data_IF_590124347797
#
_entry.id   IF_590124347797
#
_cell.length_a   1.000
_cell.length_b   1.000
_cell.length_c   1.000
_cell.angle_alpha   90.00
_cell.angle_beta   90.00
_cell.angle_gamma   90.00
#
_symmetry.space_group_name_H-M   'P 1'
#
loop_
_entity.id
_entity.type
_entity.pdbx_description
1 polymer ?
#
# COMPACT_ATOMS: atom_id res chain seq x y z
N UNK A 1 42.33 -11.81 -36.48
CA UNK A 1 41.85 -12.47 -34.81
C UNK A 1 40.69 -11.94 -35.12
N UNK A 2 39.74 -13.11 -35.17
CA UNK A 2 38.67 -13.30 -35.28
C UNK A 2 37.48 -13.03 -34.36
N UNK A 3 36.76 -12.31 -34.26
CA UNK A 3 35.83 -12.09 -33.10
C UNK A 3 34.50 -12.94 -33.16
N UNK A 4 34.36 -14.36 -32.35
CA UNK A 4 32.93 -15.14 -32.86
C UNK A 4 32.34 -14.30 -31.82
N UNK A 5 30.98 -13.84 -33.08
CA UNK A 5 29.76 -13.32 -32.51
C UNK A 5 28.65 -14.65 -31.85
N UNK A 6 29.00 -14.97 -30.31
CA UNK A 6 27.45 -15.53 -29.78
C UNK A 6 26.53 -15.53 -29.90
N UNK A 7 25.40 -15.83 -30.75
CA UNK A 7 24.36 -15.99 -31.42
C UNK A 7 23.21 -16.86 -30.25
N UNK A 8 22.81 -15.71 -29.16
CA UNK A 8 21.70 -16.69 -28.24
C UNK A 8 20.54 -16.92 -29.25
N UNK A 9 20.30 -18.35 -29.55
CA UNK A 9 19.43 -18.91 -30.03
C UNK A 9 17.86 -18.65 -28.93
N UNK A 10 17.11 -18.26 -28.92
CA UNK A 10 15.32 -18.46 -28.18
C UNK A 10 14.84 -19.61 -28.44
N UNK A 11 15.04 -20.49 -27.87
CA UNK A 11 14.36 -21.75 -28.33
C UNK A 11 12.59 -21.78 -28.12
N UNK A 12 11.70 -21.27 -28.88
CA UNK A 12 10.37 -20.99 -28.45
C UNK A 12 9.78 -22.33 -28.27
N UNK A 13 9.52 -23.12 -27.15
CA UNK A 13 8.80 -24.29 -27.07
C UNK A 13 7.55 -23.63 -27.42
N UNK A 14 6.86 -24.97 -28.25
CA UNK A 14 5.53 -24.93 -28.57
C UNK A 14 4.58 -25.15 -27.70
N UNK A 15 2.91 -24.50 -27.40
CA UNK A 15 2.26 -25.40 -26.63
C UNK A 15 1.69 -27.11 -26.97
N UNK A 16 2.42 -27.61 -26.24
CA UNK A 16 1.53 -29.15 -26.13
C UNK A 16 0.25 -28.70 -25.88
N UNK A 17 -0.75 -29.82 -26.43
CA UNK A 17 -1.91 -29.57 -26.54
C UNK A 17 -2.99 -29.78 -25.08
N UNK A 18 -4.36 -29.24 -25.29
CA UNK A 18 -4.46 -28.66 -23.99
C UNK A 18 -4.90 -29.61 -22.96
N UNK A 19 -4.60 -29.66 -21.98
CA UNK A 19 -5.48 -31.04 -20.88
C UNK A 19 -6.80 -30.67 -20.56
N UNK A 20 -7.28 -31.68 -20.69
CA UNK A 20 -8.90 -31.65 -20.24
C UNK A 20 -8.79 -30.90 -18.96
N UNK A 21 -9.98 -29.91 -18.86
CA UNK A 21 -10.40 -29.45 -17.27
C UNK A 21 -11.70 -30.90 -16.60
N UNK A 22 -11.42 -31.44 -15.72
CA UNK A 22 -12.61 -32.20 -14.98
C UNK A 22 -13.84 -31.56 -14.54
N UNK A 23 -14.99 -32.45 -14.88
CA UNK A 23 -16.51 -31.76 -15.41
C UNK A 23 -16.37 -32.10 -13.79
N UNK A 24 -16.95 -30.89 -13.44
CA UNK A 24 -18.14 -31.53 -11.79
C UNK A 24 -19.47 -31.94 -11.87
N UNK A 25 -19.89 -32.44 -11.03
CA UNK A 25 -20.73 -33.18 -10.67
C UNK A 25 -22.11 -32.20 -10.13
N UNK A 26 -23.21 -32.01 -11.67
CA UNK A 26 -24.41 -31.40 -11.23
C UNK A 26 -24.74 -31.11 -9.80
N UNK A 27 -25.18 -30.12 -9.67
CA UNK A 27 -26.35 -29.71 -8.64
C UNK A 27 -27.21 -29.59 -8.82
N UNK A 28 -28.44 -30.84 -8.77
CA UNK A 28 -30.03 -30.73 -9.40
C UNK A 28 -30.69 -29.74 -8.06
N UNK A 29 -31.43 -28.49 -8.25
CA UNK A 29 -31.85 -27.47 -7.64
C UNK A 29 -33.38 -28.01 -8.08
N UNK A 30 -34.07 -28.60 -7.25
CA UNK A 30 -35.53 -28.65 -6.93
C UNK A 30 -36.68 -27.86 -6.47
N UNK A 31 -36.97 -27.36 -7.69
CA UNK A 31 -37.96 -26.26 -7.54
C UNK A 31 -39.23 -26.52 -6.31
N UNK A 32 -39.35 -25.78 -5.12
CA UNK A 32 -40.69 -25.92 -4.31
C UNK A 32 -41.20 -24.84 -4.46
N UNK A 33 -42.30 -24.37 -5.10
CA UNK A 33 -43.08 -23.44 -5.05
C UNK A 33 -43.71 -23.37 -4.04
N UNK A 34 -43.65 -22.59 -2.80
CA UNK A 34 -44.39 -21.89 -2.06
C UNK A 34 -45.47 -20.29 -2.39
N UNK A 35 -46.12 -20.47 -2.01
CA UNK A 35 -47.56 -19.32 -1.96
C UNK A 35 -47.28 -18.29 -0.95
N UNK A 36 -48.03 -16.94 -2.03
CA UNK A 36 -47.78 -16.10 -1.29
C UNK A 36 -48.85 -15.52 -0.23
N UNK A 37 -48.97 -14.76 1.06
CA UNK A 37 -50.02 -14.21 2.00
C UNK A 37 -49.61 -12.91 1.78
N UNK A 38 -50.99 -12.23 1.45
CA UNK A 38 -51.56 -10.67 0.90
C UNK A 38 -50.79 -9.91 2.00
N UNK A 39 -50.68 -8.91 1.05
CA UNK A 39 -50.31 -7.69 1.09
C UNK A 39 -50.95 -6.73 2.68
N UNK A 40 -49.91 -6.47 3.28
CA UNK A 40 -50.37 -5.02 4.53
C UNK A 40 -49.06 -3.88 3.94
N UNK A 41 -50.09 -2.76 3.51
CA UNK A 41 -49.61 -1.92 2.98
C UNK A 41 -48.89 -0.98 4.54
N UNK A 42 -47.64 -1.00 4.65
CA UNK A 42 -46.98 0.29 5.62
C UNK A 42 -46.50 0.92 5.31
N UNK A 43 -46.74 2.21 4.97
CA UNK A 43 -45.75 3.43 4.02
C UNK A 43 -44.91 3.43 4.82
N UNK A 44 -43.61 3.06 4.64
CA UNK A 44 -42.52 3.34 4.69
C UNK A 44 -42.20 4.97 4.08
N UNK A 45 -41.75 5.89 5.32
CA UNK A 45 -41.36 7.00 4.72
C UNK A 45 -39.55 7.07 4.56
N UNK A 46 -39.65 7.38 3.74
CA UNK A 46 -38.23 7.69 3.09
C UNK A 46 -37.03 8.43 3.86
N UNK A 47 -36.42 8.08 4.46
CA UNK A 47 -35.53 9.21 4.95
C UNK A 47 -35.08 10.72 4.11
N UNK A 48 -35.42 11.53 4.89
CA UNK A 48 -35.05 12.57 3.78
C UNK A 48 -33.40 13.12 3.64
N UNK A 49 -32.90 13.05 2.75
CA UNK A 49 -31.50 13.79 2.78
C UNK A 49 -30.94 14.72 3.69
N UNK A 50 -29.82 14.78 4.48
CA UNK A 50 -29.57 15.38 5.36
C UNK A 50 -29.52 17.04 5.22
N UNK A 51 -30.38 17.64 5.54
CA UNK A 51 -29.90 19.78 5.08
C UNK A 51 -28.38 19.48 4.67
N UNK A 52 -28.12 20.74 4.02
CA UNK A 52 -26.60 21.61 4.06
C UNK A 52 -26.04 22.38 5.08
N UNK A 53 -27.00 22.02 5.99
CA UNK A 53 -26.12 22.68 7.34
C UNK A 53 -25.68 22.38 8.43
N UNK A 54 -25.05 21.15 8.06
CA UNK A 54 -24.50 20.06 9.42
C UNK A 54 -23.61 19.54 8.84
N UNK A 55 -22.84 19.99 7.60
CA UNK A 55 -21.10 19.61 7.74
C UNK A 55 -20.51 20.69 8.46
N UNK A 56 -19.84 20.31 9.88
CA UNK A 56 -18.82 20.88 11.05
C UNK A 56 -17.71 20.65 9.70
N UNK A 57 -17.54 21.89 10.18
CA UNK A 57 -15.93 22.28 9.36
C UNK A 57 -15.04 21.25 10.71
N UNK A 58 -14.40 20.28 10.35
CA UNK A 58 -13.67 20.06 11.16
C UNK A 58 -12.78 20.72 11.61
N UNK A 59 -12.84 21.18 13.32
CA UNK A 59 -12.27 21.96 14.07
C UNK A 59 -10.69 21.25 14.23
N UNK A 60 -9.95 22.09 14.41
CA UNK A 60 -8.43 21.37 14.92
C UNK A 60 -8.53 20.57 15.99
N UNK A 61 -9.70 20.73 16.45
CA UNK A 61 -9.47 19.49 18.06
C UNK A 61 -10.00 18.01 16.97
N UNK A 62 -10.34 18.08 15.86
CA UNK A 62 -10.76 16.78 15.79
C UNK A 62 -9.46 16.02 14.94
N UNK A 63 -8.38 16.91 14.85
CA UNK A 63 -6.88 15.98 14.02
C UNK A 63 -5.80 15.88 15.66
N UNK A 64 -6.28 16.35 16.68
CA UNK A 64 -5.61 16.03 18.00
C UNK A 64 -5.07 14.87 18.51
N UNK A 65 -4.45 14.05 18.58
CA UNK A 65 -4.43 12.74 19.39
C UNK A 65 -4.22 11.43 17.72
N UNK A 66 -4.37 11.89 16.41
CA UNK A 66 -3.66 11.23 15.51
C UNK A 66 -2.63 10.79 15.21
N UNK A 67 -2.57 9.01 15.23
CA UNK A 67 -1.17 8.58 15.13
C UNK A 67 -0.72 8.36 13.45
N UNK A 68 0.28 9.06 13.42
CA UNK A 68 0.99 8.96 12.00
C UNK A 68 2.06 7.60 12.20
N UNK A 69 2.33 7.18 11.51
CA UNK A 69 3.32 5.78 11.23
C UNK A 69 3.80 6.86 9.60
N UNK A 70 5.62 6.85 9.83
CA UNK A 70 6.18 6.90 8.18
C UNK A 70 7.65 6.19 8.54
N UNK A 71 7.03 5.13 7.21
CA UNK A 71 8.23 4.36 7.10
C UNK A 71 9.19 4.79 5.94
N UNK A 72 10.33 5.12 6.58
CA UNK A 72 11.26 5.63 5.58
C UNK A 72 12.05 5.02 4.82
N UNK A 73 12.60 5.32 3.86
CA UNK A 73 13.07 3.99 3.15
C UNK A 73 14.62 4.77 2.27
N UNK A 74 15.08 5.64 2.72
CA UNK A 74 16.45 6.58 2.34
C UNK A 74 17.90 6.21 2.64
N UNK A 75 18.91 5.82 2.52
CA UNK A 75 20.39 5.82 3.51
C UNK A 75 20.99 6.91 3.76
N UNK A 76 21.00 8.39 2.94
CA UNK A 76 21.60 9.38 3.86
C UNK A 76 20.33 10.71 4.19
N UNK A 77 20.40 10.66 5.57
CA UNK A 77 19.67 11.68 6.27
C UNK A 77 19.02 12.66 5.57
N UNK A 78 20.30 13.66 5.18
CA UNK A 78 19.70 14.89 4.62
C UNK A 78 20.13 15.18 2.92
N UNK A 79 19.48 13.83 2.45
CA UNK A 79 18.38 13.83 1.19
C UNK A 79 17.23 14.90 1.36
N UNK A 80 16.89 14.62 0.11
CA UNK A 80 16.22 15.47 -0.57
C UNK A 80 14.46 14.70 -0.02
N UNK A 81 14.75 13.18 0.49
CA UNK A 81 13.37 12.26 0.99
C UNK A 81 13.52 12.61 2.14
N UNK A 82 15.00 13.40 3.00
CA UNK A 82 15.30 13.39 4.68
C UNK A 82 14.40 14.38 4.44
N UNK A 83 14.68 15.46 3.62
CA UNK A 83 13.68 16.89 3.77
C UNK A 83 12.43 16.77 4.19
N UNK A 84 11.84 15.97 3.33
CA UNK A 84 10.62 15.31 3.12
C UNK A 84 9.91 14.75 4.26
N UNK A 85 10.38 13.53 4.91
CA UNK A 85 10.20 13.18 5.94
C UNK A 85 10.55 14.01 7.06
N UNK A 86 11.17 14.86 7.27
CA UNK A 86 11.71 15.81 8.45
C UNK A 86 10.09 16.69 8.51
N UNK A 87 9.87 17.52 7.22
CA UNK A 87 8.81 18.36 7.22
C UNK A 87 7.54 17.73 7.85
N UNK A 88 7.39 16.97 7.17
CA UNK A 88 6.24 15.89 7.31
C UNK A 88 6.23 15.51 8.76
N UNK A 89 7.14 15.04 9.61
CA UNK A 89 7.22 15.27 11.21
C UNK A 89 6.80 16.47 11.53
N UNK A 90 7.08 17.65 11.51
CA UNK A 90 7.06 19.45 11.69
C UNK A 90 5.73 19.32 11.81
N UNK A 91 5.42 19.33 10.11
CA UNK A 91 3.90 19.79 10.10
C UNK A 91 2.81 18.92 10.81
N UNK A 92 2.77 18.02 10.63
CA UNK A 92 1.41 16.96 11.35
C UNK A 92 1.82 17.03 12.96
N UNK A 93 2.73 17.23 14.09
CA UNK A 93 3.37 17.24 15.23
C UNK A 93 2.93 18.76 15.68
N UNK A 94 2.69 19.52 14.70
CA UNK A 94 1.75 20.91 15.09
C UNK A 94 0.79 20.87 14.86
N UNK A 95 -0.03 20.01 13.99
CA UNK A 95 -1.03 19.83 14.10
C UNK A 95 -1.95 19.12 15.10
N UNK A 96 -1.16 18.53 16.62
CA UNK A 96 -1.44 17.67 17.60
C UNK A 96 -1.00 15.80 17.39
N UNK A 97 -0.74 15.85 16.11
CA UNK A 97 -0.20 14.38 15.33
C UNK A 97 1.03 13.99 16.49
N UNK A 98 0.78 12.47 16.94
CA UNK A 98 1.74 11.46 17.83
C UNK A 98 2.47 10.59 15.97
N UNK A 99 3.84 11.25 16.15
CA UNK A 99 4.09 10.86 14.67
C UNK A 99 5.27 9.87 14.74
N UNK A 100 5.56 8.85 14.37
CA UNK A 100 6.05 7.88 14.61
C UNK A 100 7.15 7.80 13.37
N UNK A 101 8.55 7.64 13.13
CA UNK A 101 9.22 7.49 12.39
C UNK A 101 9.83 5.79 12.28
N UNK A 102 9.25 4.93 11.45
CA UNK A 102 10.47 4.09 11.40
C UNK A 102 11.29 4.13 9.71
N UNK A 103 12.80 4.60 10.21
CA UNK A 103 14.06 4.40 9.37
C UNK A 103 14.29 3.36 9.58
N UNK A 104 14.18 2.56 8.02
CA UNK A 104 14.44 1.37 7.96
C UNK A 104 15.97 1.28 7.75
N UNK A 105 16.84 2.30 7.27
CA UNK A 105 17.79 2.09 7.69
C UNK A 105 19.04 2.08 8.62
N UNK A 106 18.46 2.97 9.29
CA UNK A 106 19.12 3.60 11.11
C UNK A 106 18.74 2.87 11.91
N UNK A 107 17.37 1.82 11.71
CA UNK A 107 17.18 0.37 12.56
C UNK A 107 18.04 -0.70 11.55
N UNK A 108 18.65 -0.72 10.22
CA UNK A 108 18.98 -1.71 9.66
C UNK A 108 18.20 -2.98 10.06
N UNK A 109 17.30 -2.61 9.33
CA UNK A 109 16.13 -3.43 9.78
C UNK A 109 16.37 -4.30 8.28
N UNK A 110 16.43 -5.93 8.75
CA UNK A 110 16.39 -7.02 8.14
C UNK A 110 15.23 -7.53 6.43
N UNK A 111 15.86 -7.17 5.11
CA UNK A 111 14.75 -7.30 4.26
C UNK A 111 14.73 -8.57 4.22
N UNK A 112 15.48 -9.31 4.39
CA UNK A 112 15.16 -10.75 3.77
C UNK A 112 14.17 -11.57 4.25
N UNK A 113 13.19 -11.86 3.57
CA UNK A 113 12.17 -12.54 4.08
C UNK A 113 12.79 -14.41 3.77
N UNK A 114 13.18 -14.67 5.57
CA UNK A 114 13.61 -15.76 5.86
C UNK A 114 12.85 -16.91 6.70
N UNK A 115 13.75 -17.98 7.00
CA UNK A 115 13.36 -18.94 7.98
C UNK A 115 13.28 -18.68 9.38
N UNK A 116 14.19 -17.64 9.60
CA UNK A 116 14.94 -16.42 11.19
C UNK A 116 13.36 -15.63 11.24
N UNK A 117 12.20 -15.67 10.58
CA UNK A 117 11.66 -14.55 10.88
C UNK A 117 10.48 -15.52 11.51
N UNK A 118 10.56 -17.57 11.96
CA UNK A 118 9.59 -17.98 12.08
C UNK A 118 10.69 -17.98 13.51
N UNK A 119 10.05 -18.08 14.53
CA UNK A 119 10.74 -18.05 15.92
C UNK A 119 10.71 -19.58 16.70
N UNK A 120 9.40 -20.03 16.50
CA UNK A 120 9.03 -21.14 16.79
C UNK A 120 9.29 -22.43 15.74
N UNK A 121 8.93 -23.52 16.48
CA UNK A 121 8.85 -24.91 15.38
C UNK A 121 7.71 -24.39 14.44
N UNK A 122 8.52 -24.80 13.02
CA UNK A 122 7.35 -25.01 12.09
C UNK A 122 6.25 -26.09 11.85
N UNK A 123 5.58 -25.24 11.20
CA UNK A 123 4.31 -26.21 10.94
C UNK A 123 4.34 -27.33 10.10
N UNK A 124 5.58 -27.11 9.09
CA UNK A 124 5.70 -28.20 8.34
C UNK A 124 7.09 -28.33 8.17
N UNK A 125 7.58 -29.08 8.98
CA UNK A 125 9.36 -28.96 9.07
C UNK A 125 9.77 -29.76 7.35
N UNK A 126 9.18 -30.22 6.58
CA UNK A 126 10.03 -31.20 5.56
C UNK A 126 9.65 -30.26 4.39
N UNK A 127 8.74 -29.41 4.66
CA UNK A 127 8.79 -28.11 3.21
C UNK A 127 8.31 -26.77 3.82
N UNK A 128 9.13 -26.06 3.63
CA UNK A 128 9.30 -24.62 4.11
C UNK A 128 8.55 -23.83 3.02
N UNK A 129 7.27 -23.42 4.01
CA UNK A 129 6.34 -22.24 3.02
C UNK A 129 6.39 -21.19 3.74
N UNK A 130 7.14 -19.94 3.27
CA UNK A 130 7.64 -18.83 3.94
C UNK A 130 6.04 -18.28 4.23
N UNK A 131 5.02 -18.18 3.73
CA UNK A 131 3.54 -17.22 3.66
C UNK A 131 2.70 -18.10 4.46
N UNK A 132 3.06 -19.32 5.03
CA UNK A 132 2.31 -20.77 5.35
C UNK A 132 2.72 -20.23 6.92
N UNK A 133 3.92 -20.73 7.20
CA UNK A 133 5.02 -20.29 8.41
C UNK A 133 4.98 -19.26 9.37
N UNK A 134 4.87 -18.02 8.48
CA UNK A 134 4.63 -16.80 8.63
C UNK A 134 2.70 -16.67 9.24
N UNK A 135 2.10 -17.07 8.45
CA UNK A 135 0.33 -17.19 9.18
C UNK A 135 0.25 -18.06 10.41
N UNK A 136 0.94 -18.79 10.41
CA UNK A 136 1.35 -20.05 11.99
C UNK A 136 1.95 -19.14 12.65
N UNK A 137 2.68 -18.64 12.58
CA UNK A 137 3.48 -18.13 13.14
C UNK A 137 2.90 -16.51 14.26
N UNK A 138 1.85 -16.04 13.07
CA UNK A 138 1.40 -15.01 13.33
C UNK A 138 0.37 -15.10 14.68
N UNK A 139 -0.34 -16.08 14.54
CA UNK A 139 -1.22 -16.79 14.95
C UNK A 139 -0.73 -17.46 16.50
N UNK A 140 0.39 -18.11 16.57
CA UNK A 140 0.73 -18.46 17.51
C UNK A 140 1.60 -17.29 18.54
N UNK A 141 1.46 -16.07 17.72
CA UNK A 141 2.08 -14.77 18.08
C UNK A 141 3.94 -15.58 18.51
N UNK A 142 4.83 -16.08 17.34
CA UNK A 142 6.15 -16.64 17.61
C UNK A 142 6.72 -15.99 16.23
N UNK A 143 6.38 -14.61 16.26
CA UNK A 143 7.19 -13.82 15.10
C UNK A 143 8.28 -13.04 16.00
N UNK A 144 9.29 -12.81 15.28
CA UNK A 144 10.58 -11.74 15.62
C UNK A 144 9.93 -10.40 16.22
N UNK A 145 11.14 -10.08 16.84
CA UNK A 145 10.65 -8.27 17.95
C UNK A 145 10.14 -7.46 16.46
N UNK A 146 11.60 -7.76 15.43
CA UNK A 146 11.25 -6.53 14.59
C UNK A 146 10.47 -6.43 13.98
N UNK A 147 9.90 -7.90 13.44
CA UNK A 147 8.30 -7.83 13.01
C UNK A 147 7.10 -7.21 13.34
N UNK A 148 6.55 -7.70 14.66
CA UNK A 148 5.87 -7.48 15.86
C UNK A 148 5.90 -6.26 16.01
N UNK A 149 6.77 -5.13 16.43
CA UNK A 149 6.87 -3.59 16.52
C UNK A 149 6.17 -3.10 15.75
N UNK A 150 7.05 -3.40 14.46
CA UNK A 150 6.33 -2.57 12.68
C UNK A 150 4.80 -2.78 12.89
N UNK A 151 4.37 -4.50 13.00
CA UNK A 151 2.86 -4.58 13.02
C UNK A 151 1.94 -3.81 14.54
N UNK A 152 2.91 -3.76 15.53
CA UNK A 152 1.98 -2.65 16.27
C UNK A 152 2.08 -1.10 15.70
N UNK A 153 2.78 -0.93 15.38
CA UNK A 153 3.35 0.63 14.51
C UNK A 153 1.65 0.77 13.57
N UNK A 154 2.14 0.50 12.80
CA UNK A 154 0.85 -0.02 11.75
C UNK A 154 -0.56 -0.07 12.11
N UNK A 155 -0.87 -1.12 13.55
CA UNK A 155 -1.86 -1.50 13.96
C UNK A 155 -2.37 -0.05 15.19
N UNK A 156 -1.33 0.50 15.45
CA UNK A 156 -1.82 2.08 16.43
C UNK A 156 -2.25 3.54 15.28
N UNK A 157 -1.72 3.59 14.14
CA UNK A 157 -1.78 4.42 13.04
C UNK A 157 -2.90 4.62 12.43
N UNK A 158 -3.47 5.75 12.31
CA UNK A 158 -4.57 5.96 11.26
C UNK A 158 -3.97 6.68 10.09
N UNK A 159 -2.94 6.54 9.73
CA UNK A 159 -1.89 6.89 8.50
C UNK A 159 -0.79 6.66 8.55
N UNK A 160 -0.35 5.76 7.62
CA UNK A 160 0.80 5.31 6.82
C UNK A 160 1.16 5.87 5.48
N UNK A 161 2.46 6.64 6.19
CA UNK A 161 3.22 7.46 5.03
C UNK A 161 4.12 7.01 4.81
N UNK A 162 4.54 6.15 3.55
CA UNK A 162 6.28 5.22 2.33
C UNK A 162 6.41 6.71 2.45
N UNK A 163 7.56 7.02 2.28
CA UNK A 163 8.86 7.91 1.85
C UNK A 163 10.30 7.49 1.44
N UNK A 164 9.80 6.95 0.33
CA UNK A 164 11.39 6.74 -0.30
C UNK A 164 11.62 7.08 -2.18
N UNK A 165 12.84 6.94 -2.20
CA UNK A 165 12.78 7.36 -3.99
C UNK A 165 12.09 5.55 -4.18
N UNK A 166 11.75 6.50 -5.71
CA UNK A 166 11.64 5.31 -6.65
C UNK A 166 12.74 4.97 -7.28
N UNK A 167 13.12 3.07 -7.50
CA UNK A 167 14.08 2.69 -7.44
C UNK A 167 13.74 1.62 -8.59
N UNK A 168 13.90 1.34 -10.19
CA UNK A 168 13.55 0.37 -10.84
C UNK A 168 11.95 0.73 -10.62
N UNK A 169 11.14 1.41 -10.92
CA UNK A 169 9.86 2.06 -11.34
C UNK A 169 9.10 0.93 -9.85
N UNK A 170 9.71 0.44 -8.64
CA UNK A 170 9.00 0.40 -7.27
C UNK A 170 9.70 1.11 -6.47
N UNK A 171 9.55 0.05 -4.93
CA UNK A 171 10.54 0.84 -3.77
C UNK A 171 12.00 0.21 -3.49
N UNK A 172 12.71 0.82 -3.02
CA UNK A 172 13.80 0.25 -2.56
C UNK A 172 13.98 -1.05 -1.60
N UNK A 173 14.90 -2.07 -2.02
CA UNK A 173 14.57 -3.50 -1.36
C UNK A 173 14.56 -3.80 0.11
N UNK A 174 15.00 -2.22 0.91
CA UNK A 174 14.70 -2.57 1.92
C UNK A 174 13.31 -2.62 2.79
N UNK A 175 12.40 -1.73 1.92
CA UNK A 175 10.84 -1.10 1.88
C UNK A 175 10.16 -2.45 1.45
N UNK A 176 10.76 -2.94 0.08
CA UNK A 176 9.83 -4.05 0.04
C UNK A 176 9.97 -5.35 0.51
N UNK A 177 11.37 -5.78 1.86
CA UNK A 177 11.47 -6.41 2.51
C UNK A 177 10.60 -6.26 3.72
N UNK A 178 10.45 -5.07 4.08
CA UNK A 178 9.40 -4.22 5.25
C UNK A 178 8.16 -4.96 5.15
N UNK A 179 7.41 -4.79 3.34
CA UNK A 179 5.99 -5.05 3.31
C UNK A 179 6.15 -6.72 2.73
N UNK A 180 6.93 -7.54 2.38
CA UNK A 180 6.98 -8.45 2.62
C UNK A 180 6.93 -9.49 3.75
N UNK A 181 7.36 -8.82 4.96
CA UNK A 181 7.59 -9.32 6.10
C UNK A 181 6.72 -8.78 7.71
N UNK A 182 6.19 -7.72 6.95
CA UNK A 182 5.88 -7.22 7.94
C UNK A 182 3.68 -7.56 7.57
N UNK A 183 3.76 -7.33 6.15
CA UNK A 183 2.33 -7.36 5.71
C UNK A 183 1.58 -8.83 5.66
N UNK A 184 1.74 -9.54 6.82
CA UNK A 184 1.83 -10.91 6.78
C UNK A 184 0.50 -11.43 7.09
N UNK A 185 -0.54 -12.55 6.16
CA UNK A 185 -1.58 -12.83 6.04
C UNK A 185 -1.69 -13.20 7.95
N UNK A 186 -3.16 -12.64 8.32
CA UNK A 186 -3.54 -13.06 10.09
C UNK A 186 -3.41 -11.73 10.36
N UNK A 187 -2.99 -10.53 10.08
CA UNK A 187 -2.95 -8.84 10.62
C UNK A 187 -3.17 -8.09 9.26
N UNK A 188 -2.76 -8.48 7.82
CA UNK A 188 -2.96 -7.05 6.96
C UNK A 188 -3.95 -7.95 5.83
N UNK A 189 -3.89 -8.90 5.95
CA UNK A 189 -4.78 -9.68 4.95
C UNK A 189 -5.76 -10.95 5.13
N UNK A 190 -6.69 -11.41 4.96
CA UNK A 190 -6.66 -13.00 5.28
C UNK A 190 -7.34 -13.97 3.59
N UNK A 191 -7.78 -15.08 4.34
CA UNK A 191 -8.32 -15.83 3.11
C UNK A 191 -9.78 -16.40 3.30
N UNK A 192 -10.95 -15.49 3.12
CA UNK A 192 -11.15 -14.50 2.75
C UNK A 192 -11.06 -13.16 3.96
N UNK A 193 -10.66 -12.13 3.02
CA UNK A 193 -10.26 -11.04 3.57
C UNK A 193 -9.12 -9.64 3.28
N UNK A 194 -9.68 -9.86 2.19
CA UNK A 194 -8.73 -8.95 1.19
C UNK A 194 -9.80 -7.49 0.83
N UNK A 195 -8.58 -6.64 -0.27
CA UNK A 195 -9.38 -5.51 -0.44
C UNK A 195 -9.96 -4.67 0.21
N UNK A 196 -11.33 -4.28 0.22
CA UNK A 196 -12.50 -3.71 0.77
C UNK A 196 -12.42 -4.58 2.34
N UNK A 197 -12.18 -5.56 2.26
CA UNK A 197 -12.20 -6.82 3.29
C UNK A 197 -11.00 -6.82 4.08
N UNK A 198 -9.95 -6.33 3.52
CA UNK A 198 -8.48 -6.30 3.95
C UNK A 198 -8.54 -6.04 5.68
N UNK A 199 -7.61 -6.68 6.43
CA UNK A 199 -7.63 -6.10 8.05
C UNK A 199 -7.12 -5.11 8.30
N UNK A 200 -6.48 -3.94 7.68
CA UNK A 200 -6.26 -3.12 7.64
C UNK A 200 -7.58 -1.63 7.34
N UNK A 201 -8.27 -1.83 7.46
CA UNK A 201 -9.81 -0.99 7.38
C UNK A 201 -9.65 0.23 8.33
N UNK A 202 -10.08 1.23 7.91
CA UNK A 202 -10.39 2.86 8.72
C UNK A 202 -9.19 2.84 8.67
N UNK A 203 -7.85 2.48 8.60
CA UNK A 203 -6.41 3.30 8.40
C UNK A 203 -6.40 3.37 6.73
N UNK A 204 -5.56 5.09 6.73
CA UNK A 204 -5.00 6.05 5.38
C UNK A 204 -3.86 5.55 4.75
N UNK A 205 -3.28 5.43 3.87
CA UNK A 205 -2.03 5.17 3.20
C UNK A 205 -1.57 6.25 2.25
N UNK A 206 -0.30 6.92 2.19
CA UNK A 206 0.06 7.43 1.13
C UNK A 206 1.95 7.00 1.17
N UNK A 207 1.58 7.36 -0.61
CA UNK A 207 2.87 7.17 -0.49
C UNK A 207 3.35 8.63 -1.42
N UNK A 208 4.63 8.93 -0.60
CA UNK A 208 5.46 10.04 -0.77
C UNK A 208 6.78 9.50 -1.43
N UNK A 209 6.67 9.62 -2.96
CA UNK A 209 7.87 9.21 -3.77
C UNK A 209 8.96 10.23 -4.67
N UNK A 210 10.05 10.26 -4.36
CA UNK A 210 10.92 11.05 -5.41
C UNK A 210 11.58 10.33 -6.83
N UNK A 211 11.22 10.58 -7.83
CA UNK A 211 11.75 10.59 -8.98
C UNK A 211 13.41 10.87 -9.27
N UNK A 212 13.87 10.15 -10.15
CA UNK A 212 14.77 10.51 -11.04
C UNK A 212 14.62 11.28 -12.42
N UNK A 213 13.76 10.97 -13.04
CA UNK A 213 13.00 11.47 -14.05
C UNK A 213 12.15 12.74 -13.54
N UNK A 214 11.79 13.29 -14.56
CA UNK A 214 11.31 14.41 -15.23
C UNK A 214 9.58 14.60 -15.13
N UNK A 215 8.75 15.09 -15.10
CA UNK A 215 7.29 15.06 -15.38
C UNK A 215 7.00 14.71 -16.12
N UNK A 216 7.56 15.13 -17.16
CA UNK A 216 7.03 15.20 -18.61
C UNK A 216 7.09 13.66 -18.93
N UNK A 217 8.56 12.81 -18.50
CA UNK A 217 8.86 11.71 -18.49
C UNK A 217 7.98 10.29 -18.58
N UNK A 218 6.71 10.88 -17.42
CA UNK A 218 6.26 10.13 -17.04
C UNK A 218 4.58 10.60 -16.80
N UNK A 219 4.26 10.66 -18.14
CA UNK A 219 2.93 10.78 -19.31
C UNK A 219 2.65 10.14 -19.42
N UNK A 220 1.36 10.48 -19.95
CA UNK A 220 0.53 8.68 -20.96
C UNK A 220 1.98 9.19 -22.65
N UNK A 221 2.09 10.02 -22.86
CA UNK A 221 2.60 9.74 -23.92
C UNK A 221 4.55 10.00 -23.46
N UNK A 222 5.12 9.79 -22.54
CA UNK A 222 5.99 10.29 -21.72
C UNK A 222 6.98 8.93 -21.93
N UNK A 223 8.17 8.56 -22.03
CA UNK A 223 9.03 7.82 -22.67
C UNK A 223 9.05 6.86 -21.33
N UNK A 224 8.44 7.13 -20.14
CA UNK A 224 8.65 6.22 -18.77
C UNK A 224 7.23 5.98 -18.59
N UNK A 225 5.81 6.51 -19.39
CA UNK A 225 4.66 6.03 -19.66
C UNK A 225 3.87 6.72 -18.23
N UNK A 226 2.64 6.56 -17.95
CA UNK A 226 1.95 7.44 -16.87
C UNK A 226 2.53 6.80 -15.63
N UNK A 227 3.39 7.43 -14.65
CA UNK A 227 3.40 7.59 -13.18
C UNK A 227 2.51 6.09 -12.56
N UNK A 228 1.13 6.64 -12.72
CA UNK A 228 -0.07 5.74 -12.53
C UNK A 228 0.27 4.15 -12.74
N UNK A 229 1.09 3.74 -14.15
CA UNK A 229 1.80 2.65 -14.10
C UNK A 229 2.81 1.56 -12.97
N UNK A 230 3.55 2.51 -12.90
CA UNK A 230 4.09 2.02 -11.41
C UNK A 230 3.26 1.98 -9.91
N UNK A 231 2.46 3.05 -9.78
CA UNK A 231 1.91 2.49 -8.78
C UNK A 231 0.54 1.63 -8.65
N UNK A 232 0.10 1.16 -9.42
CA UNK A 232 -0.74 -0.02 -9.61
C UNK A 232 -0.48 -1.39 -8.34
N UNK A 233 0.99 -1.81 -8.50
CA UNK A 233 1.25 -2.82 -7.77
C UNK A 233 1.91 -2.40 -6.22
N UNK A 234 1.64 -0.89 -5.70
CA UNK A 234 2.14 -0.77 -4.80
C UNK A 234 0.54 -0.53 -3.89
N UNK A 235 -0.32 0.47 -4.90
CA UNK A 235 -1.47 1.25 -3.82
C UNK A 235 -2.63 -0.02 -4.06
N UNK A 236 -2.61 -1.14 -5.40
CA UNK A 236 -3.99 -1.60 -5.34
C UNK A 236 -3.17 -2.63 -5.17
N UNK A 237 -2.27 -3.63 -5.58
CA UNK A 237 -1.52 -4.66 -5.47
C UNK A 237 -1.27 -4.84 -3.80
N UNK A 238 -1.15 -4.06 -3.15
CA UNK A 238 -0.23 -3.60 -1.81
C UNK A 238 -1.38 -3.38 -0.62
N UNK A 239 -1.34 -2.41 -0.83
CA UNK A 239 -1.84 -1.53 0.48
C UNK A 239 -3.30 -1.67 0.15
N UNK A 240 -4.03 -1.22 -0.85
CA UNK A 240 -5.79 -1.62 -0.83
C UNK A 240 -5.74 -3.26 -0.56
N UNK A 241 -5.12 -4.06 -1.45
CA UNK A 241 -5.10 -5.28 -1.29
C UNK A 241 -5.46 -5.90 0.89
N UNK A 242 -4.44 -4.99 1.04
CA UNK A 242 -4.37 -4.91 2.94
C UNK A 242 -5.64 -4.27 3.59
N UNK A 243 -5.96 -3.38 2.84
CA UNK A 243 -8.00 -2.71 3.36
C UNK A 243 -7.40 -1.64 3.69
N UNK A 244 -6.22 -0.98 2.74
CA UNK A 244 -6.09 0.90 3.23
C UNK A 244 -6.37 1.49 2.83
N UNK A 245 -7.69 2.47 3.06
CA UNK A 245 -7.38 3.61 2.02
C UNK A 245 -6.62 4.76 1.77
N UNK A 246 -6.50 4.60 0.44
CA UNK A 246 -5.35 5.11 -0.25
C UNK A 246 -5.46 6.42 -0.64
N UNK A 247 -4.63 7.37 -0.06
CA UNK A 247 -4.28 9.00 -0.63
C UNK A 247 -3.88 8.87 -1.76
N UNK A 248 -4.05 10.20 -2.58
CA UNK A 248 -3.61 10.48 -4.08
C UNK A 248 -2.20 10.05 -3.62
N UNK A 249 -1.19 9.95 -4.54
CA UNK A 249 0.40 9.79 -4.33
C UNK A 249 0.72 11.40 -4.22
N UNK A 250 2.26 11.65 -3.35
CA UNK A 250 2.99 12.65 -3.57
C UNK A 250 3.97 11.77 -4.33
N UNK A 251 4.30 12.90 -5.44
CA UNK A 251 5.11 12.40 -6.20
C UNK A 251 6.25 13.81 -6.40
N UNK A 252 7.27 13.80 -5.90
CA UNK A 252 8.18 15.05 -6.47
C UNK A 252 9.54 14.70 -7.79
N UNK A 253 9.25 15.29 -8.79
CA UNK A 253 10.23 14.85 -9.67
C UNK A 253 10.98 15.61 -9.97
N UNK A 254 12.31 14.34 -9.95
CA UNK A 254 13.49 15.00 -10.46
C UNK A 254 14.00 16.06 -9.37
N UNK A 255 14.12 15.92 -7.99
CA UNK A 255 14.72 16.78 -7.37
C UNK A 255 16.20 16.78 -7.15
N UNK A 256 17.46 16.10 -7.74
CA UNK A 256 18.44 16.16 -7.89
C UNK A 256 18.74 17.09 -9.16
N UNK A 257 18.45 17.33 -10.27
CA UNK A 257 18.68 18.10 -11.38
C UNK A 257 17.52 19.52 -11.03
N UNK A 258 16.54 19.83 -10.23
CA UNK A 258 16.50 20.80 -9.49
C UNK A 258 16.78 21.93 -9.19
N UNK A 259 16.76 23.38 -9.69
CA UNK A 259 17.17 24.05 -9.05
C UNK A 259 16.68 24.08 -7.18
N UNK A 260 17.65 24.95 -6.50
CA UNK A 260 17.78 25.11 -5.10
C UNK A 260 15.99 25.51 -5.04
N UNK A 261 15.73 26.52 -5.36
CA UNK A 261 14.33 27.21 -5.50
C UNK A 261 13.27 26.18 -5.73
N UNK A 262 13.36 25.73 -7.06
CA UNK A 262 12.39 24.50 -7.34
C UNK A 262 12.16 23.59 -5.74
N UNK A 263 13.50 23.22 -5.88
CA UNK A 263 13.56 22.32 -4.32
C UNK A 263 12.49 22.97 -3.25
N UNK A 264 12.89 23.56 -3.07
CA UNK A 264 12.39 24.67 -1.76
C UNK A 264 10.45 24.87 -2.39
N UNK A 265 10.53 24.92 -3.66
CA UNK A 265 8.71 25.42 -4.02
C UNK A 265 8.32 23.64 -3.47
N UNK A 266 9.05 22.68 -3.95
CA UNK A 266 8.46 21.25 -4.19
C UNK A 266 8.28 20.71 -2.50
N UNK A 267 9.16 21.10 -1.21
CA UNK A 267 8.88 21.14 -0.15
C UNK A 267 7.86 22.23 0.63
N UNK A 268 8.09 23.36 0.21
CA UNK A 268 6.74 24.23 0.36
C UNK A 268 5.25 23.58 0.35
N UNK A 269 4.95 22.96 -1.23
CA UNK A 269 4.17 22.60 -1.72
C UNK A 269 3.29 21.29 -0.71
N UNK A 270 4.59 20.66 -0.64
CA UNK A 270 4.47 19.42 0.68
C UNK A 270 3.62 19.89 2.21
N UNK A 271 4.61 20.67 2.77
CA UNK A 271 4.14 21.28 3.95
C UNK A 271 2.48 21.76 4.12
N UNK A 272 2.01 22.24 2.45
CA UNK A 272 1.10 23.09 2.37
C UNK A 272 -0.10 21.69 2.03
N UNK A 273 0.15 20.74 1.60
CA UNK A 273 -0.53 19.56 1.74
C UNK A 273 -0.88 18.87 2.87
N UNK A 274 -0.15 19.33 3.47
CA UNK A 274 -0.07 17.95 4.66
C UNK A 274 -1.06 18.69 5.76
N UNK A 275 -1.27 20.23 5.42
CA UNK A 275 -2.23 20.91 6.52
C UNK A 275 -4.01 20.31 6.00
N UNK A 276 -4.28 19.61 5.42
CA UNK A 276 -5.17 19.68 4.86
C UNK A 276 -5.08 17.83 4.62
N UNK A 277 -4.12 17.60 4.77
CA UNK A 277 -4.35 15.84 4.32
C UNK A 277 -5.36 14.85 5.13
N UNK A 278 -6.03 15.00 6.18
CA UNK A 278 -7.25 14.57 7.12
C UNK A 278 -8.30 15.17 5.93
N UNK A 279 -8.60 16.00 5.65
CA UNK A 279 -9.86 16.33 4.60
C UNK A 279 -9.49 15.42 2.71
N UNK A 280 -8.59 14.94 2.20
CA UNK A 280 -8.71 14.01 1.03
C UNK A 280 -9.31 13.10 1.42
N UNK A 281 -9.73 12.87 0.24
CA UNK A 281 -10.61 12.00 -0.65
C UNK A 281 -9.84 10.25 -0.52
N UNK A 282 -9.62 9.62 -0.53
CA UNK A 282 -9.27 7.96 -0.58
C UNK A 282 -9.09 8.23 -2.47
N UNK A 283 -8.34 7.69 -2.96
CA UNK A 283 -8.44 7.35 -4.48
C UNK A 283 -9.17 6.11 -4.65
N UNK A 284 -10.02 5.86 -5.43
CA UNK A 284 -10.93 4.54 -6.12
C UNK A 284 -10.31 3.29 -5.55
N UNK A 285 -9.21 3.47 -6.36
CA UNK A 285 -7.84 2.17 -6.44
C UNK A 285 -8.45 0.91 -7.34
N UNK A 286 -8.88 1.66 -8.25
CA UNK A 286 -9.63 0.46 -9.13
C UNK A 286 -8.88 0.98 -10.99
N UNK A 287 -8.88 -0.20 -11.50
CA UNK A 287 -8.43 -0.63 -12.98
C UNK A 287 -8.34 0.85 -13.51
N UNK A 288 -9.60 1.77 -14.01
CA UNK A 288 -9.55 2.98 -14.49
C UNK A 288 -8.85 4.35 -14.48
N UNK A 289 -8.85 4.46 -12.76
CA UNK A 289 -7.95 5.26 -12.08
C UNK A 289 -6.26 5.57 -12.93
N UNK A 290 -6.02 3.72 -12.88
CA UNK A 290 -4.85 3.54 -13.08
C UNK A 290 -4.62 3.66 -14.33
N UNK A 291 -5.09 3.45 -15.20
CA UNK A 291 -5.20 2.73 -17.03
C UNK A 291 -5.68 3.59 -17.79
N UNK A 292 -6.90 4.31 -17.13
CA UNK A 292 -8.22 4.78 -18.24
C UNK A 292 -8.89 3.76 -18.59
N UNK A 293 -9.75 4.48 -18.88
CA UNK A 293 -11.13 3.33 -20.13
C UNK A 293 -10.35 3.24 -21.49
#
# INVERSE_FOLDING_TARGET
MSARKQQWRLDVVQPTSPVPLPTSPGCIFSSRLLESPTRATHQIREPQPPTKSERKNPSSYDMAGKKVLIVYAHQEPRSFNGSLKNVTVDELSRQGCTVTVSDLYAMNFEPRATRKDITGALSNPEVFSYGVEMYEAYKKRSLPGDITDEQKKVQEADLVIFQFPLYWFSVPAILKGWMDRVLCQGFAFDIPGFYDSGLLQGKLALLSVTTGGTAEMYTKTGISGDFRYFLWPLQHGTLHFCGFKVLAPQINFAPEIASEEERKGMVAAWAQRLQTIWKEEPIPCRVPWYFGQ
#
